data_IF_708431192007
#
_entry.id   IF_708431192007
#
_cell.length_a   1.000
_cell.length_b   1.000
_cell.length_c   1.000
_cell.angle_alpha   90.00
_cell.angle_beta   90.00
_cell.angle_gamma   90.00
#
_symmetry.space_group_name_H-M   'P 1'
#
loop_
_entity.id
_entity.type
_entity.pdbx_description
1 polymer ?
#
# COMPACT_ATOMS: atom_id res chain seq x y z
N UNK A 1 -32.01 -48.80 -22.53
CA UNK A 1 -31.86 -47.42 -21.81
C UNK A 1 -30.80 -47.60 -20.71
N UNK A 2 -29.98 -46.21 -21.02
CA UNK A 2 -28.51 -46.17 -20.67
C UNK A 2 -28.61 -44.86 -19.67
N UNK A 3 -28.61 -45.24 -18.25
CA UNK A 3 -28.59 -44.00 -17.47
C UNK A 3 -27.97 -42.78 -18.12
N UNK A 4 -28.42 -41.32 -18.64
CA UNK A 4 -27.70 -40.49 -18.76
C UNK A 4 -26.86 -39.96 -17.52
N UNK A 5 -25.79 -39.96 -17.37
CA UNK A 5 -24.86 -39.36 -16.35
C UNK A 5 -24.33 -37.90 -16.47
N UNK A 6 -25.06 -37.35 -15.30
CA UNK A 6 -25.23 -35.77 -15.65
C UNK A 6 -23.11 -35.39 -15.53
N UNK A 7 -22.54 -34.79 -16.58
CA UNK A 7 -20.93 -34.38 -16.41
C UNK A 7 -20.82 -33.94 -15.20
N UNK A 8 -19.86 -34.03 -14.11
CA UNK A 8 -19.63 -33.93 -12.97
C UNK A 8 -18.52 -32.60 -13.20
N UNK A 9 -18.50 -31.65 -14.51
CA UNK A 9 -17.50 -30.57 -14.92
C UNK A 9 -18.47 -30.24 -15.76
N UNK A 10 -19.54 -29.17 -15.37
CA UNK A 10 -20.42 -28.32 -16.30
C UNK A 10 -19.96 -27.22 -15.47
N UNK A 11 -18.74 -26.79 -15.28
CA UNK A 11 -18.27 -25.79 -15.22
C UNK A 11 -18.45 -24.41 -15.77
N UNK A 12 -19.84 -24.00 -15.77
CA UNK A 12 -20.85 -23.01 -15.84
C UNK A 12 -19.24 -21.90 -15.91
N UNK A 13 -19.07 -21.39 -17.27
CA UNK A 13 -18.25 -20.30 -17.60
C UNK A 13 -17.49 -19.44 -16.56
N UNK A 14 -16.27 -20.02 -16.37
CA UNK A 14 -15.30 -19.32 -15.88
C UNK A 14 -15.40 -17.84 -16.38
N UNK A 15 -15.92 -17.29 -14.74
CA UNK A 15 -16.03 -15.82 -14.92
C UNK A 15 -14.41 -15.26 -14.71
N UNK A 16 -14.26 -14.76 -15.75
CA UNK A 16 -13.04 -14.22 -15.85
C UNK A 16 -12.62 -13.10 -14.76
N UNK A 17 -11.72 -13.59 -13.65
CA UNK A 17 -11.60 -12.63 -12.24
C UNK A 17 -11.77 -11.04 -13.02
N UNK A 18 -13.02 -10.81 -11.98
CA UNK A 18 -12.97 -9.31 -12.27
C UNK A 18 -11.83 -8.52 -12.05
N UNK A 19 -11.10 -8.22 -12.91
CA UNK A 19 -9.64 -7.01 -12.24
C UNK A 19 -10.82 -6.17 -11.54
N UNK A 20 -10.18 -6.11 -10.20
CA UNK A 20 -10.81 -5.34 -8.90
C UNK A 20 -9.63 -3.63 -9.48
N UNK A 21 -10.33 -3.27 -10.41
CA UNK A 21 -9.60 -1.73 -10.37
C UNK A 21 -9.69 -1.05 -9.42
N UNK A 22 -8.23 -0.83 -9.27
CA UNK A 22 -8.03 -0.43 -7.80
C UNK A 22 -8.33 0.85 -7.60
N UNK A 23 -8.99 1.54 -6.86
CA UNK A 23 -9.43 2.81 -6.56
C UNK A 23 -8.43 3.75 -6.91
N UNK A 24 -8.86 4.72 -7.64
CA UNK A 24 -7.66 5.74 -7.75
C UNK A 24 -7.64 6.58 -6.50
N UNK A 25 -6.50 7.14 -6.27
CA UNK A 25 -6.21 7.82 -4.69
C UNK A 25 -7.39 8.92 -4.72
N UNK A 26 -7.49 9.40 -3.59
CA UNK A 26 -8.56 10.61 -3.42
C UNK A 26 -7.95 12.09 -2.78
N UNK A 27 -8.64 13.33 -3.16
CA UNK A 27 -7.83 14.38 -3.09
C UNK A 27 -6.87 14.04 -1.48
N UNK A 28 -7.88 13.85 -0.28
CA UNK A 28 -7.74 13.55 0.93
C UNK A 28 -6.28 12.77 1.42
N UNK A 29 -5.83 12.04 0.86
CA UNK A 29 -5.06 10.95 0.51
C UNK A 29 -3.52 11.37 -0.34
N UNK A 30 -3.96 12.46 -1.08
CA UNK A 30 -2.69 13.35 -1.70
C UNK A 30 -2.45 14.54 -0.71
N UNK A 31 -3.20 14.88 0.04
CA UNK A 31 -2.98 15.91 1.26
C UNK A 31 -2.67 14.90 2.58
N UNK A 32 -2.62 13.84 2.96
CA UNK A 32 -1.84 13.30 3.78
C UNK A 32 -0.23 12.84 3.29
N UNK A 33 -0.47 12.60 1.82
CA UNK A 33 1.17 12.39 1.36
C UNK A 33 2.03 13.63 1.65
N UNK A 34 1.52 14.45 1.47
CA UNK A 34 1.80 16.14 1.13
C UNK A 34 2.13 16.39 3.03
N UNK A 35 1.53 16.16 3.64
CA UNK A 35 1.24 16.85 4.54
C UNK A 35 2.95 15.78 5.70
N UNK A 36 2.63 14.09 5.07
CA UNK A 36 4.20 13.36 5.95
C UNK A 36 5.36 13.84 5.62
N UNK A 37 5.34 14.25 4.02
CA UNK A 37 6.53 14.55 3.46
C UNK A 37 7.06 16.12 4.09
N UNK A 38 6.19 16.83 4.07
CA UNK A 38 6.52 17.98 4.97
C UNK A 38 6.83 18.02 6.73
N UNK A 39 6.60 16.94 7.31
CA UNK A 39 6.56 16.57 8.70
C UNK A 39 8.20 15.56 8.57
N UNK A 40 8.10 14.72 7.73
CA UNK A 40 9.44 14.28 7.76
C UNK A 40 10.70 15.15 7.15
N UNK A 41 10.60 16.80 7.12
CA UNK A 41 11.04 17.45 6.18
C UNK A 41 11.91 17.26 4.36
N UNK A 42 11.11 16.68 3.80
CA UNK A 42 11.41 16.16 2.37
C UNK A 42 10.87 17.51 1.87
N UNK A 43 11.14 18.41 1.67
CA UNK A 43 11.13 19.73 0.93
C UNK A 43 11.23 19.23 -0.79
N UNK A 44 12.85 18.41 -0.91
CA UNK A 44 13.15 18.05 -2.74
C UNK A 44 12.05 17.48 -2.99
N UNK A 45 11.79 17.97 -4.75
CA UNK A 45 10.47 17.75 -5.62
C UNK A 45 11.11 16.34 -5.86
N UNK A 46 12.06 16.12 -6.54
CA UNK A 46 13.65 15.29 -6.85
C UNK A 46 13.47 13.56 -5.52
N UNK A 47 13.42 14.35 -4.11
CA UNK A 47 13.50 13.25 -3.31
C UNK A 47 12.44 12.36 -2.88
N UNK A 48 11.22 13.31 -3.25
CA UNK A 48 9.80 13.17 -3.21
C UNK A 48 9.60 12.73 -4.17
N UNK A 49 9.46 12.37 -4.96
CA UNK A 49 9.38 11.83 -6.70
C UNK A 49 10.52 10.26 -6.48
N UNK A 50 11.34 10.29 -6.19
CA UNK A 50 12.34 8.88 -5.96
C UNK A 50 11.65 8.25 -4.72
N UNK A 51 11.36 8.60 -3.64
CA UNK A 51 10.49 8.05 -2.43
C UNK A 51 9.08 6.93 -3.12
N UNK A 52 8.30 8.07 -3.82
CA UNK A 52 7.32 7.55 -4.81
C UNK A 52 7.78 6.27 -5.22
N UNK A 53 8.81 6.78 -6.12
CA UNK A 53 9.07 5.39 -7.33
C UNK A 53 9.62 5.01 -6.52
N UNK A 54 10.34 4.58 -5.13
CA UNK A 54 10.67 3.33 -4.63
C UNK A 54 9.71 2.51 -4.28
N UNK A 55 8.23 3.66 -4.08
CA UNK A 55 6.73 2.29 -3.57
C UNK A 55 6.22 1.88 -4.40
N UNK A 56 6.06 2.23 -6.05
CA UNK A 56 5.63 1.83 -7.17
C UNK A 56 6.47 1.22 -8.18
N UNK A 57 5.73 0.04 -8.48
CA UNK A 57 6.35 -1.01 -9.88
C UNK A 57 6.46 -0.10 -11.60
N UNK A 58 6.00 1.28 -10.92
CA UNK A 58 5.61 1.97 -12.70
C UNK A 58 5.97 3.33 -12.34
N UNK A 59 6.23 4.39 -13.45
CA UNK A 59 6.88 5.38 -13.26
C UNK A 59 5.38 6.59 -13.01
N UNK A 60 5.21 7.49 -12.24
CA UNK A 60 4.09 8.08 -11.93
C UNK A 60 4.92 9.83 -11.79
N UNK A 61 3.88 10.20 -12.87
CA UNK A 61 4.32 11.39 -13.37
C UNK A 61 3.57 12.90 -12.33
N UNK A 62 2.60 12.15 -11.87
CA UNK A 62 1.67 12.82 -10.87
C UNK A 62 1.19 12.05 -9.71
N UNK A 63 1.08 12.70 -8.61
CA UNK A 63 0.51 11.57 -7.40
C UNK A 63 -1.20 11.58 -7.57
N UNK A 64 -1.70 12.35 -8.29
CA UNK A 64 -3.21 11.35 -8.77
C UNK A 64 -3.61 10.36 -9.99
N UNK A 65 -1.93 9.54 -10.06
CA UNK A 65 -1.93 8.38 -10.87
C UNK A 65 -1.85 7.29 -9.65
N UNK A 66 -1.23 7.67 -8.84
CA UNK A 66 -1.45 6.42 -7.74
C UNK A 66 -2.65 5.93 -7.64
N UNK A 67 -2.60 4.85 -7.33
CA UNK A 67 -4.00 4.06 -6.35
C UNK A 67 -3.95 4.21 -5.02
N UNK A 68 -5.05 3.99 -4.50
CA UNK A 68 -5.13 4.08 -3.06
C UNK A 68 -4.30 2.77 -2.12
N UNK A 69 -3.84 1.76 -2.76
CA UNK A 69 -3.03 0.73 -2.22
C UNK A 69 -1.68 1.52 -2.30
N UNK A 70 -1.03 2.53 -2.78
CA UNK A 70 0.28 2.52 -3.17
C UNK A 70 0.31 3.94 -1.82
N UNK A 71 -0.39 4.81 -1.72
CA UNK A 71 -0.98 5.70 -0.59
C UNK A 71 -0.37 4.80 1.09
N UNK A 72 -0.77 3.84 1.33
CA UNK A 72 0.08 2.97 2.46
C UNK A 72 0.99 3.17 2.49
N UNK A 73 1.79 2.44 1.34
CA UNK A 73 3.40 2.01 1.19
C UNK A 73 4.16 3.82 1.46
N UNK A 74 3.31 4.64 0.50
CA UNK A 74 4.31 5.75 0.53
C UNK A 74 4.41 6.38 2.15
N UNK A 75 2.99 6.49 2.94
CA UNK A 75 2.98 6.71 3.89
C UNK A 75 4.03 5.91 4.73
N UNK A 76 4.48 4.33 5.00
CA UNK A 76 4.59 3.69 5.81
C UNK A 76 6.78 4.43 5.56
N UNK A 77 6.67 3.88 4.27
CA UNK A 77 8.01 4.50 3.87
C UNK A 77 8.53 5.77 4.10
N UNK A 78 7.68 6.72 4.31
CA UNK A 78 8.13 8.45 4.89
C UNK A 78 8.42 7.91 6.19
N UNK A 79 7.38 7.74 6.94
CA UNK A 79 7.66 7.07 8.54
C UNK A 79 9.36 6.90 8.55
N UNK A 80 9.09 5.19 8.24
CA UNK A 80 10.96 4.22 7.87
C UNK A 80 11.92 5.10 7.74
N UNK A 81 11.76 6.76 7.04
CA UNK A 81 12.84 7.22 6.83
C UNK A 81 13.37 8.10 7.97
N UNK A 82 11.80 8.92 8.56
CA UNK A 82 11.96 9.48 9.87
C UNK A 82 12.67 8.72 11.01
N UNK A 83 12.13 7.80 11.44
CA UNK A 83 12.99 6.95 12.75
C UNK A 83 14.16 6.67 12.05
N UNK A 84 14.59 6.04 10.75
CA UNK A 84 16.24 6.34 10.62
C UNK A 84 16.74 7.08 10.64
N UNK A 85 17.10 8.64 10.83
CA UNK A 85 17.30 9.65 11.41
C UNK A 85 17.58 10.00 12.51
N UNK A 86 16.98 9.13 13.09
CA UNK A 86 17.02 8.86 15.04
C UNK A 86 18.46 8.40 15.49
N UNK A 87 18.74 8.30 16.60
CA UNK A 87 20.08 7.27 17.00
C UNK A 87 19.66 5.89 16.40
N UNK A 88 20.67 5.21 15.73
CA UNK A 88 20.44 3.71 15.27
C UNK A 88 20.28 2.70 16.58
N UNK A 89 19.08 2.40 17.07
CA UNK A 89 18.83 1.52 18.01
C UNK A 89 17.89 0.85 18.03
N UNK A 90 17.63 -0.13 17.17
CA UNK A 90 16.79 -0.83 17.22
C UNK A 90 16.22 -1.22 15.68
N UNK A 91 16.66 -2.49 15.03
CA UNK A 91 15.76 -3.05 14.27
C UNK A 91 14.17 -2.34 13.60
N UNK A 92 13.96 -2.82 12.32
CA UNK A 92 12.34 -2.27 11.95
C UNK A 92 11.59 -3.05 12.29
N UNK A 93 11.31 -3.76 13.54
CA UNK A 93 10.67 -4.78 13.79
C UNK A 93 10.59 -4.43 15.46
N UNK A 94 11.14 -3.31 16.48
CA UNK A 94 11.39 -3.24 17.39
C UNK A 94 10.56 -1.71 17.84
N UNK A 95 9.84 -1.60 17.00
CA UNK A 95 8.68 -0.32 17.54
C UNK A 95 7.18 -1.35 17.31
N UNK A 96 7.35 -2.30 18.10
CA UNK A 96 6.47 -2.52 18.44
C UNK A 96 6.22 -2.24 19.66
N UNK A 97 5.15 -0.91 19.95
CA UNK A 97 4.56 -0.44 20.90
C UNK A 97 4.36 -1.51 22.07
N UNK A 98 4.77 -2.38 23.28
CA UNK A 98 4.23 -2.60 24.11
C UNK A 98 2.93 -2.13 24.75
N UNK A 99 1.46 -2.60 23.32
CA UNK A 99 0.49 -2.48 24.02
C UNK A 99 -0.12 -3.88 23.39
N UNK A 100 -0.11 -4.81 25.07
CA UNK A 100 -0.90 -5.36 25.08
C UNK A 100 -2.76 -5.40 24.97
N UNK A 101 -3.10 -5.94 23.86
CA UNK A 101 -4.39 -6.09 23.69
C UNK A 101 -4.63 -8.12 23.55
N UNK A 102 -3.65 -8.86 23.69
CA UNK A 102 -4.39 -10.06 24.24
C UNK A 102 -4.27 -10.81 25.41
N UNK A 103 -4.65 -9.64 26.18
CA UNK A 103 -5.16 -10.38 27.43
C UNK A 103 -6.94 -9.75 27.72
N UNK A 104 -7.65 -10.86 27.33
CA UNK A 104 -9.27 -10.96 27.62
C UNK A 104 -9.88 -11.21 25.96
N UNK A 105 -10.26 -12.18 25.59
CA UNK A 105 -11.17 -12.60 25.37
C UNK A 105 -11.47 -14.46 25.04
#
# INVERSE_FOLDING_TARGET
MQPNEPGLFDLEDEAAPQAFEEPAITDQQIASIRQAFEEAGITSMEQRQQLIESCVVRPVARLRELQARDVRRILQRISDQQQSKGPVTGSAWDNRDEDTWIDKL
#
